data_IF_997987911327
#
_entry.id   IF_997987911327
#
_cell.length_a   1.000
_cell.length_b   1.000
_cell.length_c   1.000
_cell.angle_alpha   90.00
_cell.angle_beta   90.00
_cell.angle_gamma   90.00
#
_symmetry.space_group_name_H-M   'P 1'
#
loop_
_entity.id
_entity.type
_entity.pdbx_description
1 polymer ?
#
# COMPACT_ATOMS: atom_id res chain seq x y z
N UNK A 1 6.16 19.70 2.82
CA UNK A 1 5.44 18.92 2.27
C UNK A 1 6.73 17.58 2.12
N UNK A 2 6.60 16.67 2.85
CA UNK A 2 7.19 15.39 2.50
C UNK A 2 6.39 14.20 2.17
N UNK A 3 7.04 14.44 0.57
CA UNK A 3 5.65 13.19 0.03
C UNK A 3 6.06 11.85 0.89
N UNK A 4 4.98 11.37 1.39
CA UNK A 4 5.34 10.11 2.05
C UNK A 4 5.72 8.75 0.87
N UNK A 5 6.75 8.25 0.85
CA UNK A 5 7.46 7.57 -0.38
C UNK A 5 6.90 6.27 -0.61
N UNK A 6 5.31 6.28 -0.64
CA UNK A 6 4.98 4.64 -1.56
C UNK A 6 4.87 4.82 -2.53
N UNK A 7 5.39 3.71 -2.60
CA UNK A 7 5.68 3.15 -3.94
C UNK A 7 5.10 1.51 -4.64
N UNK A 8 5.04 1.60 -5.42
CA UNK A 8 3.80 0.36 -6.04
C UNK A 8 4.25 -0.52 -7.28
N UNK A 9 4.97 -2.01 -6.78
CA UNK A 9 5.22 -2.62 -7.78
C UNK A 9 4.09 -3.11 -8.65
N UNK A 10 3.71 -3.14 -9.75
CA UNK A 10 2.57 -3.78 -10.47
C UNK A 10 2.86 -4.74 -11.15
N UNK A 11 3.99 -5.16 -11.50
CA UNK A 11 5.08 -6.09 -12.52
C UNK A 11 4.55 -7.90 -11.49
N UNK A 12 4.17 -7.72 -10.36
CA UNK A 12 4.68 -8.62 -9.09
C UNK A 12 3.15 -9.39 -9.10
N UNK A 13 2.88 -10.64 -9.19
CA UNK A 13 1.49 -11.40 -8.65
C UNK A 13 1.74 -12.12 -7.13
N UNK A 14 1.40 -11.96 -6.17
CA UNK A 14 0.46 -10.31 -5.88
C UNK A 14 1.48 -9.60 -6.22
N UNK A 15 0.55 -8.23 -6.20
CA UNK A 15 1.05 -6.53 -6.32
C UNK A 15 1.83 -6.59 -4.93
N UNK A 16 2.95 -5.85 -4.83
CA UNK A 16 3.66 -5.20 -3.52
C UNK A 16 3.33 -3.85 -3.53
N UNK A 17 3.30 -3.26 -2.45
CA UNK A 17 3.08 -1.84 -1.96
C UNK A 17 4.49 -1.58 -0.64
N UNK A 18 5.28 -0.40 -1.41
CA UNK A 18 6.02 -0.30 -0.08
C UNK A 18 6.45 1.01 0.25
N UNK A 19 6.78 0.86 1.32
CA UNK A 19 7.28 2.64 1.85
C UNK A 19 8.19 2.33 3.12
N UNK A 20 8.57 3.77 3.52
CA UNK A 20 10.07 3.48 4.70
C UNK A 20 9.24 3.40 5.64
N UNK A 21 8.08 3.48 6.61
CA UNK A 21 7.46 3.17 7.19
C UNK A 21 5.68 2.90 7.62
N UNK A 22 5.60 2.40 8.58
CA UNK A 22 4.75 0.71 8.31
C UNK A 22 3.51 1.48 8.71
N UNK A 23 3.25 2.78 9.76
CA UNK A 23 1.78 3.84 9.55
C UNK A 23 1.43 4.02 8.68
N UNK A 24 1.98 4.73 7.31
CA UNK A 24 1.13 5.02 6.23
C UNK A 24 0.84 3.60 5.23
N UNK A 25 0.96 2.70 5.55
CA UNK A 25 1.34 1.65 4.47
C UNK A 25 0.13 0.91 5.53
N UNK A 26 -0.15 0.99 6.68
CA UNK A 26 -1.43 0.00 7.33
C UNK A 26 -2.68 1.62 7.38
N UNK A 27 -2.40 2.65 7.28
CA UNK A 27 -3.33 3.78 7.04
C UNK A 27 -3.87 3.25 5.81
N UNK A 28 -2.87 2.98 4.57
CA UNK A 28 -3.77 3.07 2.90
C UNK A 28 -4.53 1.61 3.27
N UNK A 29 -3.40 0.17 3.91
CA UNK A 29 -4.99 -0.72 3.95
C UNK A 29 -6.06 -0.20 4.40
N UNK A 30 -6.43 0.60 5.48
CA UNK A 30 -7.56 1.45 6.13
C UNK A 30 -8.08 2.13 5.43
N UNK A 31 -7.97 2.55 4.42
CA UNK A 31 -8.81 3.48 3.60
C UNK A 31 -8.86 2.40 2.22
N UNK A 32 -8.02 1.63 1.61
CA UNK A 32 -8.63 0.71 0.62
C UNK A 32 -9.64 -0.03 1.59
N UNK A 33 -9.28 -0.78 2.12
CA UNK A 33 -10.75 -1.53 3.30
C UNK A 33 -12.38 -0.61 3.17
N UNK A 34 -12.09 0.37 3.45
CA UNK A 34 -13.33 1.17 4.20
C UNK A 34 -13.68 2.27 3.06
N UNK A 35 -13.17 2.43 2.22
CA UNK A 35 -13.34 3.00 0.70
C UNK A 35 -13.86 2.08 -0.32
N UNK A 36 -13.10 0.90 -0.33
CA UNK A 36 -13.23 0.05 -1.52
C UNK A 36 -13.56 -1.39 -1.24
N UNK A 37 -13.76 -1.59 -0.39
CA UNK A 37 -14.29 -2.66 0.49
C UNK A 37 -13.31 -3.43 0.02
N UNK A 38 -11.98 -3.26 -0.03
CA UNK A 38 -10.51 -4.61 -0.33
C UNK A 38 -10.50 -5.37 1.12
N UNK A 39 -11.12 -6.19 0.95
CA UNK A 39 -11.82 -7.26 2.07
C UNK A 39 -10.30 -8.54 2.13
N UNK A 40 -9.74 -8.94 1.12
CA UNK A 40 -8.72 -9.75 1.15
C UNK A 40 -7.48 -9.84 2.60
N UNK A 41 -6.92 -10.19 3.40
CA UNK A 41 -6.13 -9.52 4.48
C UNK A 41 -5.03 -9.24 4.16
N UNK A 42 -4.40 -8.04 3.90
CA UNK A 42 -3.08 -7.55 4.07
C UNK A 42 -2.57 -7.22 5.27
N UNK A 43 -1.25 -7.36 5.08
CA UNK A 43 -0.54 -7.13 6.39
C UNK A 43 0.95 -6.47 6.13
N UNK A 44 0.98 -5.54 7.09
CA UNK A 44 2.41 -4.70 6.57
C UNK A 44 3.62 -5.64 7.46
N UNK A 45 4.37 -5.71 6.80
CA UNK A 45 5.91 -6.67 7.06
C UNK A 45 7.66 -6.11 6.50
N UNK A 46 8.44 -6.18 7.20
CA UNK A 46 9.50 -5.65 7.21
C UNK A 46 9.89 -6.09 6.04
N UNK A 47 10.30 -5.37 4.81
CA UNK A 47 10.72 -5.62 3.26
C UNK A 47 12.45 -6.05 3.34
N UNK A 48 12.63 -6.96 3.38
CA UNK A 48 13.67 -7.85 3.20
C UNK A 48 14.47 -7.37 1.91
N UNK A 49 14.02 -7.30 1.00
CA UNK A 49 14.74 -7.03 -0.28
C UNK A 49 15.24 -5.14 -0.76
N UNK A 50 14.19 -4.33 -0.19
CA UNK A 50 14.72 -3.00 -0.34
C UNK A 50 14.68 -2.21 0.93
N UNK A 51 14.51 -2.99 2.10
CA UNK A 51 14.56 -2.50 3.18
C UNK A 51 12.95 -1.46 3.70
N UNK A 52 12.91 -1.11 4.44
CA UNK A 52 11.60 -0.51 5.02
C UNK A 52 10.49 -1.08 5.27
N UNK A 53 9.47 -0.97 4.65
CA UNK A 53 7.92 -2.52 5.24
C UNK A 53 7.28 -2.22 3.81
N UNK A 54 6.57 -3.26 3.35
CA UNK A 54 5.72 -4.09 2.03
C UNK A 54 4.46 -4.66 2.83
N UNK A 55 3.26 -4.48 1.85
CA UNK A 55 2.27 -5.39 1.97
C UNK A 55 2.17 -5.73 0.69
N UNK A 56 0.75 -7.09 0.93
CA UNK A 56 0.63 -7.54 -0.53
C UNK A 56 -0.97 -6.93 -0.77
N UNK A 57 -1.14 -6.92 -2.45
CA UNK A 57 -2.49 -6.54 -2.44
C UNK A 57 -2.73 -8.29 -3.12
N UNK A 58 -3.64 -8.95 -2.70
CA UNK A 58 -3.95 -10.03 -2.80
C UNK A 58 -5.57 -10.17 -4.18
N UNK A 59 -6.09 -9.41 -4.47
CA UNK A 59 -7.20 -9.09 -5.07
C UNK A 59 -6.78 -7.56 -6.32
N UNK A 60 -7.67 -7.70 -7.06
CA UNK A 60 -7.24 -6.56 -8.05
C UNK A 60 -7.78 -4.56 -7.33
N UNK A 61 -7.36 -4.02 -7.60
CA UNK A 61 -6.82 -3.07 -7.18
C UNK A 61 -6.47 -1.97 -8.65
N UNK A 62 -7.75 -1.08 -8.05
CA UNK A 62 -7.59 0.47 -8.97
C UNK A 62 -6.11 1.16 -8.72
N UNK A 63 -5.45 1.53 -9.65
CA UNK A 63 -4.17 2.20 -9.02
C UNK A 63 -4.29 3.35 -8.39
N UNK A 64 -6.40 4.12 -9.15
CA UNK A 64 -6.98 5.48 -8.77
C UNK A 64 -6.63 5.39 -7.69
N UNK A 65 -7.53 4.34 -6.68
CA UNK A 65 -7.38 4.44 -5.03
C UNK A 65 -6.31 5.15 -4.34
N UNK A 66 -5.21 4.28 -4.40
CA UNK A 66 -3.89 4.63 -3.86
C UNK A 66 -3.59 5.93 -4.30
N UNK A 67 -3.74 5.97 -5.58
CA UNK A 67 -3.23 7.74 -5.88
C UNK A 67 -4.17 9.02 -5.03
N UNK A 68 -5.09 8.69 -4.82
CA UNK A 68 -6.30 9.09 -4.25
C UNK A 68 -5.77 9.47 -2.63
N UNK A 69 -5.67 8.39 -1.94
CA UNK A 69 -4.93 8.55 -0.62
C UNK A 69 -4.00 9.19 -0.42
N UNK A 70 -2.69 9.23 -1.47
CA UNK A 70 -1.30 10.20 -1.21
C UNK A 70 -1.30 11.06 -1.84
N UNK A 71 -2.93 12.05 -1.97
CA UNK A 71 -3.21 13.05 -2.52
C UNK A 71 -4.05 13.65 -1.08
N UNK A 72 -4.14 12.72 0.04
CA UNK A 72 -4.81 13.86 0.94
C UNK A 72 -3.99 14.51 2.05
N UNK A 73 -4.42 15.79 2.07
CA UNK A 73 -3.56 16.45 2.76
C UNK A 73 -3.00 16.17 4.10
#
# INVERSE_FOLDING_TARGET
>A
MFALPIWVDWDRQPVSVHGDEQGPLEELILHLRQQYNLRKRSLVMPDREHGGFVFFLYQSCDPRWIVEFLQRD
#
